data_IF_983248952282
#
_entry.id   IF_983248952282
#
_cell.length_a   1.000
_cell.length_b   1.000
_cell.length_c   1.000
_cell.angle_alpha   90.00
_cell.angle_beta   90.00
_cell.angle_gamma   90.00
#
_symmetry.space_group_name_H-M   'P 1'
#
loop_
_entity.id
_entity.type
_entity.pdbx_description
1 polymer ?
#
# COMPACT_ATOMS: atom_id res chain seq x y z
N UNK A 1 6.66 30.00 15.96
CA UNK A 1 6.34 29.88 14.60
C UNK A 1 5.00 30.30 14.73
N UNK A 2 4.18 30.81 13.55
CA UNK A 2 3.10 31.36 13.35
C UNK A 2 2.17 30.11 12.81
N UNK A 3 1.39 29.35 13.88
CA UNK A 3 0.74 28.21 13.81
C UNK A 3 -0.21 28.06 12.23
N UNK A 4 -0.57 29.40 11.62
CA UNK A 4 -1.93 29.87 10.81
C UNK A 4 -1.17 29.25 9.49
N UNK A 5 0.58 28.67 9.22
CA UNK A 5 1.04 28.53 7.88
C UNK A 5 0.40 27.03 7.47
N UNK A 6 0.84 26.29 7.96
CA UNK A 6 0.63 25.11 7.91
C UNK A 6 -0.85 24.25 8.07
N UNK A 7 -1.00 23.65 7.13
CA UNK A 7 -2.51 22.29 7.40
C UNK A 7 -1.95 21.20 8.12
N UNK A 8 -1.01 20.81 7.89
CA UNK A 8 -0.81 19.55 8.22
C UNK A 8 1.14 19.33 9.08
N UNK A 9 1.16 19.35 10.46
CA UNK A 9 2.25 19.17 10.99
C UNK A 9 2.88 18.13 12.07
N UNK A 10 3.57 16.95 11.81
CA UNK A 10 3.94 15.55 11.93
C UNK A 10 5.22 16.14 12.44
N UNK A 11 5.40 15.93 14.26
CA UNK A 11 6.58 16.12 14.85
C UNK A 11 7.49 14.61 15.83
N UNK A 12 8.48 13.89 14.88
CA UNK A 12 9.19 12.80 15.88
C UNK A 12 7.69 11.67 15.62
N UNK A 13 6.81 11.88 14.99
CA UNK A 13 5.61 10.33 15.09
C UNK A 13 6.74 9.07 14.89
N UNK A 14 6.54 8.46 16.06
CA UNK A 14 6.38 7.06 16.09
C UNK A 14 5.16 6.02 16.52
N UNK A 15 5.59 5.07 16.11
CA UNK A 15 4.63 4.15 16.24
C UNK A 15 4.78 2.54 15.96
N UNK A 16 4.59 1.84 17.59
CA UNK A 16 5.12 0.30 17.48
C UNK A 16 3.53 -0.18 17.56
N UNK A 17 3.94 -1.57 17.24
CA UNK A 17 3.15 -2.48 17.76
C UNK A 17 3.26 -3.40 18.68
N UNK A 18 2.63 -4.24 19.56
CA UNK A 18 3.11 -5.68 20.47
C UNK A 18 2.32 -6.35 19.63
N UNK A 19 3.86 -7.28 19.47
CA UNK A 19 2.97 -8.80 18.77
C UNK A 19 3.74 -9.58 19.80
N UNK A 20 2.49 -10.35 19.69
CA UNK A 20 2.59 -11.53 20.91
C UNK A 20 2.58 -12.78 19.74
N UNK A 21 3.51 -13.74 20.49
CA UNK A 21 3.13 -15.01 19.89
C UNK A 21 2.45 -15.86 20.29
N UNK A 22 2.07 -16.04 21.42
CA UNK A 22 0.74 -16.77 21.76
C UNK A 22 -0.27 -15.64 22.83
N UNK A 23 -1.51 -16.04 22.86
CA UNK A 23 -2.71 -15.51 23.23
C UNK A 23 -1.95 -15.17 25.10
N UNK A 24 -1.41 -15.90 25.25
CA UNK A 24 -1.34 -16.22 27.08
C UNK A 24 -0.08 -15.29 27.40
N UNK A 25 0.92 -15.19 26.51
CA UNK A 25 1.85 -13.37 26.49
C UNK A 25 1.26 -12.55 26.97
N UNK A 26 -0.02 -11.73 26.58
CA UNK A 26 -0.70 -10.86 26.58
C UNK A 26 -1.30 -10.44 27.67
N UNK A 27 -1.78 -12.00 28.43
CA UNK A 27 -2.27 -12.13 29.84
C UNK A 27 -1.04 -11.95 30.87
N UNK A 28 0.36 -12.44 30.32
CA UNK A 28 1.65 -12.75 31.03
C UNK A 28 2.12 -11.42 31.43
N UNK A 29 1.96 -10.43 30.07
CA UNK A 29 2.59 -8.83 29.83
C UNK A 29 1.57 -8.09 30.56
N UNK A 30 0.53 -8.29 30.86
CA UNK A 30 -0.37 -7.86 31.94
C UNK A 30 -0.06 -8.05 33.62
N UNK A 31 0.42 -9.01 34.39
CA UNK A 31 0.26 -9.22 35.68
C UNK A 31 1.73 -9.50 35.75
N UNK A 32 2.71 -9.87 34.84
CA UNK A 32 3.92 -10.55 35.58
C UNK A 32 4.87 -9.06 35.60
N UNK A 33 5.05 -8.15 34.35
CA UNK A 33 5.96 -6.94 34.85
C UNK A 33 5.45 -6.26 36.08
N UNK A 34 4.23 -6.23 36.61
CA UNK A 34 3.55 -5.53 38.11
C UNK A 34 4.09 -5.95 38.94
N UNK A 35 4.45 -7.21 39.28
CA UNK A 35 4.95 -8.50 40.37
C UNK A 35 6.70 -7.87 40.10
N UNK A 36 7.00 -7.93 39.12
CA UNK A 36 8.42 -7.90 39.00
C UNK A 36 8.75 -6.55 39.10
N UNK A 37 8.09 -5.50 38.92
CA UNK A 37 8.33 -4.30 39.80
C UNK A 37 8.43 -4.27 41.37
N UNK A 38 7.58 -4.72 42.15
CA UNK A 38 6.85 -4.74 43.29
C UNK A 38 8.30 -5.79 44.03
N UNK A 39 9.22 -6.47 42.82
CA UNK A 39 10.16 -7.43 43.61
C UNK A 39 11.84 -6.31 43.30
N UNK A 40 11.37 -5.19 42.99
CA UNK A 40 12.46 -5.09 42.31
C UNK A 40 13.41 -5.17 41.09
N UNK A 41 12.56 -6.09 40.11
CA UNK A 41 13.24 -6.77 39.24
C UNK A 41 13.23 -6.49 38.09
N UNK A 42 14.00 -6.67 36.79
CA UNK A 42 14.15 -6.34 35.68
C UNK A 42 12.39 -6.89 34.96
N UNK A 43 12.01 -6.15 34.38
CA UNK A 43 11.04 -6.63 33.96
C UNK A 43 10.79 -7.22 32.58
N UNK A 44 10.55 -8.42 32.48
CA UNK A 44 10.40 -9.23 31.32
C UNK A 44 9.46 -8.53 30.12
N UNK A 45 9.89 -8.78 28.85
CA UNK A 45 8.53 -8.59 27.63
C UNK A 45 8.22 -9.22 27.05
N UNK A 46 7.03 -9.99 27.00
CA UNK A 46 6.72 -11.00 26.33
C UNK A 46 5.85 -10.31 25.48
N UNK A 47 6.35 -10.21 24.50
CA UNK A 47 5.96 -9.05 22.72
C UNK A 47 6.97 -8.80 22.47
N UNK A 48 7.04 -8.78 21.16
CA UNK A 48 8.11 -8.34 19.72
C UNK A 48 7.34 -7.12 19.25
N UNK A 49 8.62 -5.80 19.55
CA UNK A 49 8.49 -5.12 18.89
C UNK A 49 8.44 -4.63 17.03
N UNK A 50 7.11 -4.21 16.59
CA UNK A 50 7.11 -3.71 15.43
C UNK A 50 7.04 -2.43 15.36
N UNK A 51 8.07 -1.95 14.64
CA UNK A 51 8.18 -0.02 14.70
C UNK A 51 7.30 -0.02 12.71
N UNK A 52 6.10 -0.07 13.14
CA UNK A 52 5.36 0.76 11.58
C UNK A 52 6.08 1.93 11.22
N UNK A 53 6.40 3.18 12.42
CA UNK A 53 7.05 4.29 12.04
C UNK A 53 8.13 4.52 12.94
N UNK A 54 9.28 5.54 12.45
CA UNK A 54 10.12 6.13 13.84
C UNK A 54 10.52 7.27 13.39
N UNK A 55 10.32 8.00 14.40
CA UNK A 55 11.13 9.56 14.64
C UNK A 55 10.62 10.39 12.77
N UNK A 56 9.30 10.47 12.11
CA UNK A 56 9.12 10.87 11.34
C UNK A 56 8.37 11.85 11.55
N UNK A 57 9.26 13.16 10.86
CA UNK A 57 8.83 14.91 10.49
C UNK A 57 8.40 15.09 9.22
N UNK A 58 7.26 15.57 9.13
CA UNK A 58 6.95 16.42 8.00
C UNK A 58 5.77 17.58 8.01
N UNK A 59 5.71 18.45 7.16
CA UNK A 59 5.18 19.32 7.19
C UNK A 59 4.59 19.75 5.90
N UNK A 60 3.59 20.07 5.39
CA UNK A 60 2.31 20.71 4.77
C UNK A 60 1.96 21.90 4.78
N UNK A 61 1.92 22.72 4.03
CA UNK A 61 2.12 24.20 3.92
C UNK A 61 0.31 24.33 3.55
N UNK A 62 -1.01 25.46 4.22
CA UNK A 62 -1.88 25.55 3.45
C UNK A 62 -1.96 25.79 1.82
N UNK A 63 -2.78 25.08 1.17
CA UNK A 63 -2.53 25.06 -0.39
C UNK A 63 -1.96 24.31 -0.98
N UNK A 64 -0.69 23.78 0.03
CA UNK A 64 0.44 22.79 -0.84
C UNK A 64 0.11 21.67 -1.09
N UNK A 65 0.63 21.00 -2.40
CA UNK A 65 -0.02 19.85 -2.70
C UNK A 65 1.84 18.53 -2.42
N UNK A 66 1.27 18.45 -1.31
CA UNK A 66 2.68 17.37 -0.93
C UNK A 66 2.11 15.76 -0.82
N UNK A 67 3.56 15.32 -1.63
CA UNK A 67 3.49 13.76 -1.78
C UNK A 67 4.21 12.91 -0.41
N UNK A 68 3.22 11.73 -0.32
CA UNK A 68 4.05 10.24 0.41
C UNK A 68 4.44 9.47 -0.49
N UNK A 69 5.49 9.03 -0.59
CA UNK A 69 6.13 7.85 -1.82
C UNK A 69 6.74 6.77 -0.82
N UNK A 70 6.79 5.82 -1.47
CA UNK A 70 7.67 4.54 -0.70
C UNK A 70 6.88 3.46 -1.15
N UNK A 71 7.90 1.86 -0.80
CA UNK A 71 7.25 0.82 -1.04
C UNK A 71 5.64 -0.17 -0.26
N UNK A 72 5.04 -0.49 -1.01
CA UNK A 72 4.36 -1.64 0.36
C UNK A 72 4.99 -2.09 1.90
N UNK A 73 4.29 -1.61 2.82
CA UNK A 73 4.80 -1.43 3.93
C UNK A 73 6.17 -0.68 4.62
N UNK A 74 6.25 0.57 3.77
CA UNK A 74 7.16 1.68 4.07
C UNK A 74 6.52 2.27 5.40
N UNK A 75 5.08 2.20 5.84
CA UNK A 75 4.53 2.80 6.72
C UNK A 75 3.29 3.80 6.16
N UNK A 76 2.81 4.20 4.82
CA UNK A 76 2.25 5.30 4.62
C UNK A 76 0.95 5.14 5.24
N UNK A 77 -0.16 4.05 5.20
CA UNK A 77 -0.83 3.95 5.40
C UNK A 77 -1.30 4.06 6.96
N UNK A 78 -0.47 3.82 7.75
CA UNK A 78 -0.09 4.36 9.16
C UNK A 78 0.01 5.65 9.58
N UNK A 79 1.07 6.10 8.80
CA UNK A 79 0.42 7.77 8.79
C UNK A 79 -0.26 8.62 8.18
N UNK A 80 -1.24 7.40 7.40
CA UNK A 80 -2.25 8.67 7.00
C UNK A 80 -3.30 8.23 7.94
N UNK A 81 -3.47 7.26 8.84
CA UNK A 81 -4.11 6.71 9.87
C UNK A 81 -3.91 8.19 11.05
N UNK A 82 -3.13 8.61 11.59
CA UNK A 82 -2.52 9.06 12.16
C UNK A 82 -2.60 10.16 12.23
N UNK A 83 -2.53 10.46 10.67
CA UNK A 83 -2.88 11.78 10.34
C UNK A 83 -4.65 12.78 10.05
N UNK A 84 -5.30 11.51 10.13
CA UNK A 84 -6.35 11.46 10.09
C UNK A 84 -6.83 11.52 11.52
N UNK A 85 -6.42 11.09 12.12
CA UNK A 85 -6.37 10.94 13.93
C UNK A 85 -7.77 9.36 13.96
N UNK A 86 -7.34 8.53 13.17
CA UNK A 86 -7.75 7.16 13.18
C UNK A 86 -7.30 6.14 14.20
N UNK A 87 -6.11 6.39 13.48
CA UNK A 87 -4.67 5.95 14.85
C UNK A 87 -3.65 7.12 15.76
N UNK A 88 -3.77 6.47 17.13
CA UNK A 88 -2.92 7.74 18.02
C UNK A 88 -1.42 7.12 17.78
N UNK A 89 -0.44 8.28 17.72
CA UNK A 89 0.73 7.40 17.73
C UNK A 89 1.45 7.04 18.68
N UNK A 90 2.60 6.37 18.96
CA UNK A 90 3.44 6.06 19.71
C UNK A 90 4.23 6.88 20.93
N UNK A 91 4.97 7.53 20.15
CA UNK A 91 5.44 9.22 20.20
C UNK A 91 5.21 9.96 19.30
N UNK A 92 5.91 11.33 19.44
CA UNK A 92 5.59 12.52 18.28
C UNK A 92 4.27 13.33 18.98
N UNK A 93 3.75 14.18 17.81
CA UNK A 93 2.57 14.89 17.60
C UNK A 93 2.21 14.89 16.58
N UNK A 94 0.68 15.32 16.25
CA UNK A 94 0.47 15.77 15.11
C UNK A 94 -0.62 16.99 15.37
N UNK A 95 -0.17 17.74 14.54
CA UNK A 95 -1.23 19.12 14.00
C UNK A 95 -1.80 19.06 12.87
N UNK A 96 -3.45 18.66 12.50
CA UNK A 96 -3.98 19.28 11.39
C UNK A 96 -5.14 20.54 11.71
N UNK A 97 -4.82 21.76 10.91
CA UNK A 97 -5.63 22.34 10.71
C UNK A 97 -6.40 22.69 9.53
N UNK A 98 -8.03 22.10 9.89
CA UNK A 98 -9.02 22.32 9.28
C UNK A 98 -9.73 21.18 8.55
N UNK A 99 -10.72 21.17 8.19
CA UNK A 99 -11.68 20.00 7.56
C UNK A 99 -10.96 18.95 6.55
N UNK A 100 -10.73 17.97 7.10
CA UNK A 100 -10.13 16.65 6.47
C UNK A 100 -11.33 15.66 5.65
N UNK A 101 -10.62 15.74 4.13
CA UNK A 101 -11.65 14.64 3.23
C UNK A 101 -10.27 13.49 3.46
N UNK A 102 -10.78 12.26 3.35
CA UNK A 102 -9.67 11.02 3.19
C UNK A 102 -10.75 10.18 2.28
N UNK A 103 -9.63 10.12 1.17
CA UNK A 103 -10.01 8.78 0.40
C UNK A 103 -9.42 7.67 0.57
N UNK A 104 -9.31 7.08 1.85
CA UNK A 104 -8.37 6.06 1.95
C UNK A 104 -9.44 4.70 2.18
N UNK A 105 -10.33 5.21 2.81
CA UNK A 105 -11.31 3.76 2.89
C UNK A 105 -12.81 4.13 2.20
N UNK A 106 -13.08 4.85 0.39
CA UNK A 106 -14.43 5.11 -0.05
C UNK A 106 -15.55 3.93 0.37
N UNK A 107 -16.41 4.76 0.78
CA UNK A 107 -17.37 4.23 1.42
C UNK A 107 -17.95 3.78 2.40
N UNK A 108 -16.67 3.78 3.61
CA UNK A 108 -16.63 3.08 4.94
C UNK A 108 -17.33 3.71 6.01
N UNK A 109 -17.46 4.98 5.32
CA UNK A 109 -19.06 5.45 6.63
C UNK A 109 -20.01 5.61 6.19
N UNK A 110 -20.68 4.52 4.84
CA UNK A 110 -21.86 4.99 4.62
C UNK A 110 -22.34 3.72 5.22
N UNK A 111 -23.72 3.84 5.73
CA UNK A 111 -25.04 3.27 6.15
C UNK A 111 -25.60 1.94 5.30
N UNK A 112 -24.93 1.15 5.36
CA UNK A 112 -25.89 -0.18 3.90
C UNK A 112 -27.24 0.16 3.81
N UNK A 113 -27.55 0.67 4.91
CA UNK A 113 -29.49 0.32 5.22
C UNK A 113 -30.22 1.64 4.29
N UNK A 114 -28.67 2.85 4.17
CA UNK A 114 -29.60 3.96 3.87
C UNK A 114 -29.86 3.81 2.69
N UNK A 115 -30.41 5.44 1.95
CA UNK A 115 -30.44 5.55 0.52
C UNK A 115 -28.85 6.22 0.03
N UNK A 116 -28.72 6.43 -0.61
CA UNK A 116 -27.05 7.18 -1.52
C UNK A 116 -27.45 8.51 -0.99
N UNK A 117 -29.26 8.83 -1.37
CA UNK A 117 -29.40 10.41 -0.67
C UNK A 117 -28.97 10.36 0.60
N UNK A 118 -29.77 9.44 1.41
CA UNK A 118 -29.53 9.54 3.37
C UNK A 118 -28.00 9.59 3.42
N UNK A 119 -26.96 9.01 2.85
CA UNK A 119 -25.43 8.97 2.95
C UNK A 119 -25.27 10.10 2.58
N UNK A 120 -25.45 11.11 1.66
CA UNK A 120 -24.84 12.56 1.66
C UNK A 120 -25.06 13.08 2.72
N UNK A 121 -26.49 12.59 3.17
CA UNK A 121 -26.75 14.30 4.18
C UNK A 121 -25.66 13.42 5.50
N UNK A 122 -25.77 12.25 5.86
CA UNK A 122 -24.96 11.46 6.84
C UNK A 122 -23.35 12.21 7.00
N UNK A 123 -22.54 11.58 5.82
CA UNK A 123 -21.45 12.05 5.31
C UNK A 123 -20.87 13.74 5.58
N UNK A 124 -22.03 14.37 4.99
CA UNK A 124 -21.80 15.83 4.99
C UNK A 124 -21.87 16.63 6.53
N UNK A 125 -23.02 15.67 7.12
CA UNK A 125 -23.10 16.17 8.72
C UNK A 125 -21.98 15.65 9.51
N UNK A 126 -20.72 14.43 9.05
CA UNK A 126 -20.05 13.46 9.63
C UNK A 126 -18.91 14.90 9.55
N UNK A 127 -18.75 15.76 8.38
CA UNK A 127 -17.90 16.77 7.75
C UNK A 127 -18.61 17.85 8.84
N UNK A 128 -18.97 17.85 9.48
CA UNK A 128 -19.48 19.33 10.23
C UNK A 128 -20.07 20.27 9.29
N UNK A 129 -20.66 19.70 7.98
CA UNK A 129 -21.71 20.63 7.34
C UNK A 129 -23.44 20.49 7.71
N UNK A 130 -23.45 22.10 7.83
CA UNK A 130 -25.13 21.72 8.32
C UNK A 130 -26.55 21.59 6.85
N UNK A 131 -27.28 20.71 7.31
CA UNK A 131 -28.21 21.19 5.98
C UNK A 131 -28.74 21.75 4.98
N UNK A 132 -28.50 23.04 5.28
CA UNK A 132 -28.71 24.11 4.02
C UNK A 132 -27.28 23.76 3.18
N UNK A 133 -26.18 23.70 3.96
CA UNK A 133 -24.95 23.75 2.92
C UNK A 133 -24.70 22.42 2.54
N UNK A 134 -25.29 21.13 3.20
CA UNK A 134 -25.16 19.86 1.92
C UNK A 134 -26.14 20.18 0.85
N UNK A 135 -27.69 20.67 0.73
CA UNK A 135 -28.98 20.87 0.03
C UNK A 135 -27.99 21.70 -1.13
N UNK A 136 -27.56 22.87 -0.68
CA UNK A 136 -26.68 23.49 -2.05
C UNK A 136 -25.46 22.70 -2.71
N UNK A 137 -25.16 21.43 -2.13
CA UNK A 137 -24.13 20.88 -2.87
C UNK A 137 -24.96 19.62 -3.66
N UNK A 138 -25.78 18.95 -2.87
CA UNK A 138 -26.42 18.22 -3.13
C UNK A 138 -26.32 17.70 -4.66
N UNK A 139 -27.11 18.35 -5.74
CA UNK A 139 -26.66 17.99 -7.17
C UNK A 139 -25.70 18.05 -8.07
N UNK A 140 -24.86 18.85 -6.77
CA UNK A 140 -23.16 18.64 -7.90
C UNK A 140 -22.75 17.17 -7.37
N UNK A 141 -23.33 16.80 -6.14
CA UNK A 141 -22.63 15.48 -5.68
C UNK A 141 -23.49 14.62 -6.40
N UNK A 142 -24.55 14.68 -6.90
CA UNK A 142 -25.63 13.55 -7.30
C UNK A 142 -24.95 13.48 -9.00
N UNK A 143 -24.67 14.48 -9.51
CA UNK A 143 -24.37 14.88 -10.67
C UNK A 143 -22.79 13.97 -11.01
N UNK A 144 -21.70 14.51 -10.06
CA UNK A 144 -20.59 14.08 -9.78
C UNK A 144 -20.35 12.64 -10.15
N UNK A 145 -21.55 11.76 -9.15
CA UNK A 145 -21.82 10.10 -8.90
C UNK A 145 -22.03 9.78 -9.90
N UNK A 146 -23.04 10.06 -11.01
CA UNK A 146 -23.72 9.97 -12.14
C UNK A 146 -24.10 8.67 -11.60
N UNK A 147 -24.74 8.29 -10.74
CA UNK A 147 -25.37 6.69 -10.26
C UNK A 147 -26.97 6.60 -10.64
N UNK A 148 -27.67 7.90 -11.32
CA UNK A 148 -29.08 7.91 -11.85
C UNK A 148 -29.79 7.43 -10.51
N UNK A 149 -31.29 6.78 -10.67
CA UNK A 149 -32.12 7.14 -10.02
C UNK A 149 -31.99 5.61 -8.91
N UNK A 150 -30.28 5.13 -8.61
CA UNK A 150 -29.70 4.31 -8.12
C UNK A 150 -29.54 5.19 -6.43
N UNK A 151 -29.49 6.70 -6.52
CA UNK A 151 -29.63 7.28 -5.27
C UNK A 151 -31.04 7.04 -4.22
N UNK A 152 -32.06 7.05 -5.27
CA UNK A 152 -32.93 6.86 -4.11
C UNK A 152 -33.08 4.95 -3.58
N UNK A 153 -32.18 4.58 -4.35
CA UNK A 153 -32.10 2.48 -3.36
C UNK A 153 -30.76 2.94 -2.17
N UNK A 154 -31.27 1.74 -1.01
CA UNK A 154 -30.09 1.74 -0.17
C UNK A 154 -28.95 1.01 -1.03
N UNK A 155 -27.85 1.97 -0.27
CA UNK A 155 -26.28 1.77 -0.61
C UNK A 155 -26.05 -0.22 -0.94
N UNK A 156 -26.21 -1.05 -0.06
CA UNK A 156 -26.66 -2.17 0.05
C UNK A 156 -26.46 -3.00 -1.40
N UNK A 157 -27.51 -2.39 -1.96
CA UNK A 157 -27.85 -2.71 -3.33
C UNK A 157 -26.85 -2.02 -4.72
N UNK A 158 -25.64 -1.14 -4.27
CA UNK A 158 -24.66 -0.85 -5.40
C UNK A 158 -23.51 -1.50 -5.59
N UNK A 159 -23.64 -1.13 -6.82
CA UNK A 159 -22.01 -2.41 -7.31
C UNK A 159 -20.82 -1.49 -6.43
N UNK A 160 -19.88 -1.99 -6.72
CA UNK A 160 -18.52 -1.69 -6.00
C UNK A 160 -18.13 -0.46 -6.73
N UNK A 161 -18.38 -0.29 -7.89
CA UNK A 161 -18.26 1.22 -8.67
C UNK A 161 -19.20 1.77 -8.61
N UNK A 162 -20.30 1.71 -8.01
CA UNK A 162 -21.22 2.84 -7.95
C UNK A 162 -21.04 3.52 -6.63
N UNK A 163 -20.52 2.53 -5.63
CA UNK A 163 -20.45 2.86 -4.13
C UNK A 163 -19.52 4.02 -4.12
N UNK A 164 -18.24 3.69 -4.87
CA UNK A 164 -16.93 4.95 -4.99
C UNK A 164 -16.81 5.77 -5.76
N UNK A 165 -17.86 5.52 -6.59
CA UNK A 165 -18.15 7.16 -7.39
C UNK A 165 -18.95 7.77 -6.66
N UNK A 166 -20.18 7.09 -5.53
CA UNK A 166 -20.88 8.24 -4.50
C UNK A 166 -20.23 8.85 -3.61
N UNK A 167 -19.28 7.75 -3.24
CA UNK A 167 -18.41 8.19 -1.73
C UNK A 167 -17.51 9.23 -2.27
N UNK A 168 -16.49 9.15 -3.57
CA UNK A 168 -15.70 10.22 -3.75
C UNK A 168 -16.47 11.58 -4.17
N UNK A 169 -17.58 11.81 -4.72
CA UNK A 169 -18.59 12.88 -4.82
C UNK A 169 -19.02 13.31 -3.69
N UNK A 170 -19.05 12.64 -2.07
CA UNK A 170 -19.15 13.58 -1.54
C UNK A 170 -18.17 14.07 -0.94
N UNK A 171 -16.57 13.33 -0.70
CA UNK A 171 -15.92 13.81 -0.51
C UNK A 171 -15.37 14.93 -0.84
N UNK A 172 -15.26 15.18 -2.26
CA UNK A 172 -14.85 16.24 -3.32
C UNK A 172 -15.54 17.61 -3.36
N UNK A 173 -17.01 17.60 -3.34
CA UNK A 173 -17.64 18.42 -3.40
C UNK A 173 -18.02 19.20 -2.18
N UNK A 174 -17.98 18.73 -0.98
CA UNK A 174 -18.09 19.09 0.35
C UNK A 174 -16.57 20.19 0.64
N UNK A 175 -16.31 20.35 -0.47
CA UNK A 175 -14.87 21.49 -0.38
C UNK A 175 -14.00 21.65 0.89
N UNK A 176 -13.68 20.37 1.46
CA UNK A 176 -12.74 19.94 2.30
C UNK A 176 -10.92 20.74 2.44
N UNK A 177 -10.22 21.67 3.33
CA UNK A 177 -9.76 22.39 3.99
C UNK A 177 -8.56 21.74 3.05
N UNK A 178 -8.13 19.84 4.00
CA UNK A 178 -6.78 19.16 3.19
C UNK A 178 -7.70 17.94 2.83
N UNK A 179 -7.35 17.81 1.44
CA UNK A 179 -7.27 16.60 0.45
C UNK A 179 -6.53 15.23 0.64
N UNK A 180 -7.29 14.45 1.48
CA UNK A 180 -6.31 12.98 1.87
C UNK A 180 -6.39 12.16 0.79
N UNK A 181 -5.48 11.85 -0.15
CA UNK A 181 -5.51 10.65 -1.92
C UNK A 181 -4.67 9.72 -1.54
N UNK A 182 -5.50 8.32 -1.36
CA UNK A 182 -4.19 6.88 -1.37
C UNK A 182 -4.65 6.70 -2.76
N UNK A 183 -3.99 5.76 -2.81
CA UNK A 183 -3.87 5.02 -4.29
C UNK A 183 -5.20 4.25 -5.04
N UNK A 184 -6.01 4.30 -3.85
CA UNK A 184 -7.93 4.27 -4.10
C UNK A 184 -8.44 5.16 -5.39
N UNK A 185 -7.49 5.84 -6.10
CA UNK A 185 -8.07 6.64 -6.79
C UNK A 185 -8.05 5.42 -7.92
N UNK A 186 -7.16 4.51 -8.23
CA UNK A 186 -7.52 3.55 -9.55
C UNK A 186 -8.44 2.53 -9.56
N UNK A 187 -9.91 3.32 -8.46
CA UNK A 187 -11.06 2.46 -8.45
C UNK A 187 -12.04 3.13 -9.82
N UNK A 188 -12.64 2.18 -10.26
CA UNK A 188 -14.04 2.82 -11.34
C UNK A 188 -12.84 2.34 -12.95
N UNK A 189 -13.91 2.97 -13.96
CA UNK A 189 -13.59 3.10 -15.04
C UNK A 189 -12.71 4.45 -15.31
N UNK A 190 -12.15 3.92 -16.75
CA UNK A 190 -11.10 5.22 -16.89
C UNK A 190 -11.59 6.57 -17.41
N UNK A 191 -12.98 6.49 -17.49
CA UNK A 191 -13.63 8.26 -17.88
C UNK A 191 -14.16 9.02 -16.28
N UNK A 192 -14.63 7.55 -15.30
CA UNK A 192 -14.59 8.48 -14.06
C UNK A 192 -13.34 8.36 -13.36
N UNK A 193 -11.92 7.82 -13.49
CA UNK A 193 -11.04 8.28 -13.31
C UNK A 193 -10.22 9.52 -13.52
N UNK A 194 -10.33 10.22 -14.51
CA UNK A 194 -10.30 11.26 -15.47
C UNK A 194 -10.87 12.61 -14.98
N UNK A 195 -12.12 12.32 -14.57
CA UNK A 195 -13.37 13.22 -13.32
C UNK A 195 -12.86 13.52 -12.30
N UNK A 196 -12.08 12.16 -11.61
CA UNK A 196 -11.62 12.21 -10.08
C UNK A 196 -10.41 13.37 -10.69
N UNK A 197 -9.30 12.72 -11.41
CA UNK A 197 -8.22 13.69 -11.39
C UNK A 197 -8.50 15.38 -11.55
N UNK A 198 -9.08 15.36 -12.79
CA UNK A 198 -9.89 16.81 -13.36
C UNK A 198 -10.21 17.47 -11.85
N UNK A 199 -10.89 17.17 -11.38
CA UNK A 199 -11.51 17.18 -10.18
C UNK A 199 -10.69 17.89 -8.73
N UNK A 200 -9.83 16.62 -8.78
CA UNK A 200 -8.43 17.10 -7.21
C UNK A 200 -7.58 18.40 -7.93
N UNK A 201 -7.35 18.62 -9.68
CA UNK A 201 -6.53 19.83 -9.85
C UNK A 201 -7.35 20.71 -10.07
N UNK A 202 -8.39 20.87 -9.82
CA UNK A 202 -9.61 21.92 -9.55
C UNK A 202 -9.14 22.70 -8.44
N UNK A 203 -9.50 21.65 -6.84
CA UNK A 203 -9.52 21.74 -5.58
C UNK A 203 -8.22 22.07 -4.95
N UNK A 204 -7.15 21.78 -6.14
CA UNK A 204 -5.73 22.39 -5.34
C UNK A 204 -5.04 24.01 -6.38
N UNK A 205 -5.78 24.21 -7.00
CA UNK A 205 -5.81 25.48 -7.94
C UNK A 205 -7.03 26.21 -7.45
N UNK A 206 -7.69 25.89 -6.47
CA UNK A 206 -8.45 26.54 -4.98
C UNK A 206 -7.81 26.94 -4.26
N UNK A 207 -6.56 26.21 -3.79
CA UNK A 207 -6.01 26.76 -2.78
C UNK A 207 -6.24 25.23 -1.57
N UNK A 208 -7.15 23.80 -2.22
CA UNK A 208 -7.17 22.97 -0.92
C UNK A 208 -5.95 22.58 -0.84
N UNK A 209 -5.31 21.99 0.25
CA UNK A 209 -3.82 21.50 0.34
C UNK A 209 -4.35 20.05 0.23
N UNK A 210 -3.32 19.44 -0.86
CA UNK A 210 -3.19 18.03 -0.64
C UNK A 210 -2.58 17.31 -0.37
N UNK A 211 -2.93 16.21 0.47
CA UNK A 211 -1.58 14.67 0.32
C UNK A 211 -1.73 13.84 -0.74
N UNK A 212 -1.29 13.75 -1.16
CA UNK A 212 -1.36 13.08 -2.14
C UNK A 212 -0.26 11.41 -1.88
N UNK A 213 -1.10 10.02 -1.83
CA UNK A 213 0.19 9.13 -1.18
C UNK A 213 -0.55 8.10 -2.32
N UNK A 214 0.85 7.60 -2.86
CA UNK A 214 0.86 6.37 -3.84
C UNK A 214 2.44 6.06 -3.90
N UNK A 215 2.31 4.58 -4.47
CA UNK A 215 3.76 4.17 -5.35
C UNK A 215 3.59 4.79 -6.54
N UNK A 216 2.65 5.05 -7.43
CA UNK A 216 2.47 5.22 -8.75
C UNK A 216 3.63 7.11 -8.71
N UNK A 217 4.68 6.89 -9.58
CA UNK A 217 6.12 7.89 -9.61
C UNK A 217 5.50 8.93 -10.25
N UNK A 218 4.63 8.74 -11.93
CA UNK A 218 4.14 9.90 -12.38
C UNK A 218 2.70 10.52 -11.84
N UNK A 219 2.03 9.86 -11.31
CA UNK A 219 0.95 10.51 -10.68
C UNK A 219 2.03 11.77 -9.40
N UNK A 220 2.67 10.91 -8.68
CA UNK A 220 3.08 11.87 -7.94
C UNK A 220 3.56 13.04 -7.69
N UNK A 221 4.65 12.97 -9.38
CA UNK A 221 5.14 13.97 -10.04
C UNK A 221 4.55 14.98 -10.64
N UNK A 222 2.90 14.54 -10.94
CA UNK A 222 2.06 15.31 -11.76
C UNK A 222 1.58 15.96 -10.97
N UNK A 223 0.80 15.66 -9.53
CA UNK A 223 0.18 16.00 -8.52
C UNK A 223 0.74 16.64 -7.15
N UNK A 224 2.43 16.71 -7.31
CA UNK A 224 2.93 17.07 -6.01
C UNK A 224 4.48 17.85 -6.14
N UNK A 225 3.88 18.84 -5.37
CA UNK A 225 5.79 19.57 -5.60
C UNK A 225 6.87 19.38 -4.79
N UNK A 226 6.16 18.50 -3.65
CA UNK A 226 7.36 18.08 -2.39
C UNK A 226 6.59 17.29 -1.99
N UNK A 227 7.55 16.37 -1.86
CA UNK A 227 7.41 14.57 -1.32
C UNK A 227 8.43 14.09 -0.34
N UNK A 228 7.73 13.33 0.45
CA UNK A 228 8.18 12.58 1.86
C UNK A 228 8.24 10.89 1.46
N UNK A 229 9.92 10.62 1.40
CA UNK A 229 9.95 9.60 1.07
C UNK A 229 9.91 8.36 2.11
N UNK A 230 9.17 7.51 2.49
CA UNK A 230 9.32 6.42 3.35
C UNK A 230 9.80 5.13 3.01
N UNK A 231 10.66 4.57 3.80
CA UNK A 231 11.21 3.60 3.55
C UNK A 231 11.27 2.31 5.20
N UNK A 232 10.84 1.51 5.20
CA UNK A 232 10.53 0.65 6.13
C UNK A 232 10.41 1.37 7.47
N UNK A 233 9.57 1.80 7.44
CA UNK A 233 8.60 2.90 8.39
C UNK A 233 9.61 4.05 9.16
N UNK A 234 10.95 5.03 8.06
CA UNK A 234 11.75 5.65 8.37
C UNK A 234 11.42 6.72 7.30
N UNK A 235 11.71 7.80 7.90
CA UNK A 235 12.17 9.08 6.48
C UNK A 235 12.96 9.05 6.24
N UNK A 236 13.38 8.56 4.54
CA UNK A 236 14.73 8.87 4.32
C UNK A 236 15.24 10.05 3.39
N UNK A 237 13.38 10.81 2.81
CA UNK A 237 14.05 11.89 2.42
C UNK A 237 13.08 12.80 2.15
N UNK A 238 12.96 13.94 2.64
CA UNK A 238 12.06 14.99 2.00
C UNK A 238 12.71 16.07 1.48
N UNK A 239 11.49 16.51 0.45
CA UNK A 239 12.49 17.39 -0.68
C UNK A 239 11.03 17.88 -2.07
N UNK A 240 11.91 18.68 -2.78
CA UNK A 240 11.22 18.74 -4.25
C UNK A 240 10.97 17.06 -4.60
N UNK A 241 9.93 16.91 -5.17
CA UNK A 241 9.05 15.37 -5.54
C UNK A 241 9.83 15.07 -6.75
N UNK A 242 10.52 15.71 -7.80
CA UNK A 242 11.66 15.08 -8.75
C UNK A 242 12.71 14.82 -8.14
N UNK A 243 13.35 15.33 -7.09
CA UNK A 243 14.42 14.53 -6.18
C UNK A 243 13.96 13.07 -5.17
N UNK A 244 13.19 13.31 -4.60
CA UNK A 244 12.65 11.98 -4.14
C UNK A 244 11.99 11.18 -4.62
N UNK A 245 11.57 11.51 -6.15
CA UNK A 245 11.70 10.09 -6.95
C UNK A 245 12.82 9.81 -7.43
N UNK A 246 13.74 10.26 -7.70
CA UNK A 246 15.20 9.66 -7.96
C UNK A 246 16.09 9.02 -7.39
N UNK A 247 15.47 9.37 -5.67
CA UNK A 247 16.22 8.45 -4.56
C UNK A 247 15.08 7.35 -4.20
N UNK A 248 13.79 7.13 -4.78
CA UNK A 248 12.95 6.55 -4.99
C UNK A 248 13.10 5.47 -5.68
N UNK A 249 13.37 6.00 -7.13
CA UNK A 249 14.27 4.89 -8.28
C UNK A 249 15.40 4.09 -7.79
N UNK A 250 16.38 4.81 -6.96
CA UNK A 250 17.32 4.39 -7.02
C UNK A 250 17.74 2.87 -5.68
N UNK A 251 17.09 3.30 -4.62
CA UNK A 251 16.54 2.52 -3.68
C UNK A 251 15.68 1.01 -4.34
N UNK A 252 14.86 0.89 -5.29
CA UNK A 252 13.79 0.09 -6.48
C UNK A 252 15.20 -0.87 -7.15
N UNK A 253 16.33 -0.21 -7.70
CA UNK A 253 17.68 -0.81 -8.48
C UNK A 253 18.01 -1.18 -7.16
N UNK A 254 18.57 -0.55 -6.32
CA UNK A 254 19.52 -0.79 -5.49
C UNK A 254 19.03 -2.28 -4.83
N UNK A 255 17.62 -2.64 -4.64
CA UNK A 255 17.47 -3.74 -4.09
C UNK A 255 16.54 -4.94 -5.72
N UNK A 256 16.53 -4.65 -5.96
CA UNK A 256 16.50 -5.74 -7.82
C UNK A 256 18.10 -5.91 -7.55
N UNK A 257 18.84 -5.83 -7.74
CA UNK A 257 20.37 -5.62 -7.95
C UNK A 257 20.83 -7.00 -6.46
N UNK A 258 19.93 -6.73 -5.28
CA UNK A 258 20.10 -7.60 -4.20
C UNK A 258 19.64 -8.95 -4.21
N UNK A 259 18.19 -8.61 -5.16
CA UNK A 259 17.52 -9.94 -5.67
C UNK A 259 17.87 -10.89 -6.26
N UNK A 260 18.67 -9.88 -6.98
CA UNK A 260 19.52 -10.70 -8.39
C UNK A 260 20.37 -11.76 -7.94
N UNK A 261 21.17 -11.11 -7.21
CA UNK A 261 22.58 -11.62 -6.63
C UNK A 261 22.26 -12.59 -5.61
N UNK A 262 21.64 -12.64 -4.75
CA UNK A 262 21.08 -13.60 -3.54
C UNK A 262 20.51 -14.98 -4.55
N UNK A 263 19.84 -14.30 -6.09
CA UNK A 263 19.39 -15.78 -6.68
C UNK A 263 19.91 -16.37 -7.24
N UNK A 264 21.02 -16.09 -8.31
CA UNK A 264 22.42 -16.14 -8.18
C UNK A 264 23.29 -17.17 -7.09
N UNK A 265 24.02 -16.89 -6.56
CA UNK A 265 24.33 -17.26 -5.22
C UNK A 265 23.69 -18.76 -4.81
N UNK A 266 22.10 -18.56 -4.69
CA UNK A 266 20.84 -20.01 -4.12
C UNK A 266 21.14 -21.18 -5.33
N UNK A 267 21.10 -20.71 -6.95
CA UNK A 267 21.41 -21.11 -8.10
C UNK A 267 22.58 -22.38 -7.80
N UNK A 268 23.59 -21.20 -7.49
CA UNK A 268 25.04 -21.72 -7.45
C UNK A 268 25.41 -23.02 -6.31
N UNK A 269 24.67 -22.09 -5.51
CA UNK A 269 24.95 -23.20 -4.16
C UNK A 269 24.46 -24.59 -4.44
N UNK A 270 22.88 -24.84 -4.99
CA UNK A 270 22.02 -25.86 -5.48
C UNK A 270 23.04 -26.70 -6.83
N UNK A 271 23.47 -26.12 -7.80
CA UNK A 271 24.16 -26.65 -8.73
C UNK A 271 25.71 -27.41 -8.00
N UNK A 272 26.24 -27.13 -6.76
CA UNK A 272 27.48 -27.25 -6.45
C UNK A 272 27.02 -28.47 -5.87
N UNK A 273 25.58 -28.78 -4.88
CA UNK A 273 25.08 -30.00 -4.27
C UNK A 273 24.83 -30.86 -4.67
N UNK A 274 24.31 -30.21 -6.30
CA UNK A 274 23.62 -32.01 -7.24
C UNK A 274 25.17 -32.12 -7.84
N UNK A 275 26.09 -31.67 -7.97
CA UNK A 275 27.39 -32.09 -8.50
C UNK A 275 28.11 -32.75 -7.00
N UNK A 276 28.07 -32.40 -6.59
CA UNK A 276 28.77 -33.41 -5.03
C UNK A 276 27.47 -34.46 -4.60
N UNK A 277 26.52 -34.78 -4.56
CA UNK A 277 25.80 -36.08 -4.51
C UNK A 277 25.97 -37.18 -6.25
N UNK A 278 26.36 -36.44 -7.60
CA UNK A 278 26.37 -37.28 -8.19
C UNK A 278 28.02 -37.44 -8.38
N UNK A 279 28.82 -36.87 -7.74
CA UNK A 279 30.42 -37.68 -7.45
C UNK A 279 30.47 -38.47 -6.81
N UNK A 280 29.53 -38.58 -5.90
CA UNK A 280 29.22 -39.85 -4.47
C UNK A 280 28.58 -41.06 -4.28
N UNK A 281 27.89 -41.12 -5.87
CA UNK A 281 27.53 -42.22 -6.84
C UNK A 281 28.40 -42.93 -7.62
N UNK A 282 29.47 -42.90 -7.66
CA UNK A 282 30.27 -43.25 -8.90
C UNK A 282 30.41 -44.65 -7.87
N UNK A 283 29.73 -45.98 -8.04
CA UNK A 283 30.37 -47.34 -7.57
C UNK A 283 31.83 -47.48 -8.27
N UNK A 284 32.77 -48.22 -7.18
CA UNK A 284 33.95 -47.96 -7.87
C UNK A 284 33.78 -49.61 -9.21
N UNK A 285 34.45 -48.64 -10.10
CA UNK A 285 34.76 -49.88 -11.28
C UNK A 285 35.48 -51.59 -10.98
N UNK A 286 34.41 -52.65 -10.48
CA UNK A 286 35.31 -53.64 -10.55
C UNK A 286 35.65 -53.67 -12.10
N UNK A 287 37.14 -53.98 -11.84
CA UNK A 287 37.80 -54.50 -13.06
C UNK A 287 38.01 -56.40 -13.01
N UNK A 288 36.83 -56.38 -14.05
CA UNK A 288 36.80 -57.73 -14.54
C UNK A 288 37.79 -57.77 -15.94
N UNK A 289 38.78 -58.88 -15.39
CA UNK A 289 39.73 -59.46 -16.57
C UNK A 289 39.08 -60.25 -17.74
N UNK A 290 39.39 -60.06 -18.69
CA UNK A 290 39.49 -60.57 -19.91
C UNK A 290 39.75 -61.92 -19.86
N UNK A 291 39.00 -62.60 -20.16
CA UNK A 291 39.27 -64.30 -21.00
C UNK A 291 38.03 -64.29 -22.28
N UNK A 292 39.09 -64.95 -23.54
CA UNK A 292 38.73 -65.06 -24.51
C UNK A 292 37.67 -65.99 -24.94
N UNK A 293 36.55 -66.00 -25.77
CA UNK A 293 36.48 -66.98 -26.89
C UNK A 293 35.14 -66.58 -27.70
N UNK A 294 35.61 -66.25 -28.81
CA UNK A 294 34.60 -66.61 -30.52
C UNK A 294 33.21 -67.12 -30.51
N UNK A 295 33.56 -66.56 -31.64
CA UNK A 295 32.31 -66.98 -32.74
C UNK A 295 30.63 -66.67 -33.04
N UNK A 296 30.73 -66.36 -33.59
CA UNK A 296 29.60 -66.29 -35.25
C UNK A 296 28.31 -65.55 -35.27
N UNK A 297 28.19 -64.89 -36.23
CA UNK A 297 27.66 -64.74 -37.29
C UNK A 297 25.87 -64.38 -36.92
N UNK A 298 25.60 -63.37 -37.69
CA UNK A 298 24.64 -63.00 -38.66
C UNK A 298 23.35 -62.36 -38.33
N UNK A 299 23.06 -61.57 -39.10
CA UNK A 299 21.96 -60.58 -39.95
C UNK A 299 20.77 -59.92 -39.25
N UNK A 300 21.16 -58.39 -39.68
CA UNK A 300 19.71 -57.97 -40.42
C UNK A 300 18.64 -58.10 -40.15
N UNK A 301 18.09 -56.75 -40.41
CA UNK A 301 16.98 -56.34 -40.94
C UNK A 301 16.77 -54.85 -40.16
N UNK A 302 16.67 -53.78 -40.43
CA UNK A 302 16.27 -52.92 -41.89
C UNK A 302 14.30 -52.52 -41.18
N UNK A 303 13.99 -51.28 -40.84
CA UNK A 303 13.37 -50.31 -41.26
C UNK A 303 12.73 -49.25 -40.95
N UNK A 304 12.70 -47.81 -40.69
CA UNK A 304 12.06 -46.98 -41.19
C UNK A 304 11.48 -47.11 -41.24
N UNK A 305 10.46 -46.19 -40.85
CA UNK A 305 9.13 -45.85 -40.90
C UNK A 305 9.27 -44.06 -40.45
N UNK A 306 8.97 -42.84 -41.62
CA UNK A 306 9.19 -42.00 -42.10
C UNK A 306 7.48 -41.43 -41.52
N UNK A 307 7.93 -39.91 -40.74
CA UNK A 307 6.97 -38.84 -41.30
C UNK A 307 5.40 -39.05 -41.12
N UNK A 308 4.87 -37.90 -40.55
CA UNK A 308 3.54 -37.12 -41.33
C UNK A 308 2.88 -36.00 -40.73
N UNK A 309 3.62 -34.98 -41.35
CA UNK A 309 2.70 -33.58 -40.75
C UNK A 309 1.42 -33.71 -41.13
N UNK A 310 0.57 -32.96 -40.45
CA UNK A 310 -0.92 -32.79 -40.27
C UNK A 310 -1.09 -31.62 -39.97
N UNK A 311 -0.96 -30.15 -40.99
CA UNK A 311 -1.48 -28.99 -40.31
C UNK A 311 -2.96 -29.30 -41.05
N UNK A 312 -4.59 -28.59 -40.26
CA UNK A 312 -5.47 -28.39 -40.77
C UNK A 312 -6.42 -27.44 -39.57
N UNK A 313 -6.64 -26.12 -40.69
CA UNK A 313 -7.62 -25.13 -39.91
C UNK A 313 -8.55 -25.84 -39.49
N UNK A 314 -9.03 -24.86 -38.92
CA UNK A 314 -10.60 -24.22 -38.73
C UNK A 314 -10.59 -22.79 -37.53
#
# INVERSE_FOLDING_TARGET
MSSNEYAIVVENVSKCYQIYDNPRDRLKQFIVPKFEAALNRERRNFYNEFWALKDVNFEVKKGEAAGIIGRNGSGKSTLLQIITGTLTPTTGTIATHGRIAALLELGSGFNPEFTGRENIYLNGAVLGLNKNEIDNKFDAIAGFADIGTHLEQPVKTYSSGMMVRLAFAVQVQLEPDILIVDEALAVGDALFQKRCFRQIEKLTSNGVTLLFVSHDQESVRTLTNRSLLLDRGKQVMTGLSSEVLLEYRRLLHDEENKFYSNLASEIAEKTQNEKNIATDNELPIVSITSSENEESTANENLRSDKLSFGEGEA
#
